data_IF_912622744007
#
_entry.id   IF_912622744007
#
_cell.length_a   1.000
_cell.length_b   1.000
_cell.length_c   1.000
_cell.angle_alpha   90.00
_cell.angle_beta   90.00
_cell.angle_gamma   90.00
#
_symmetry.space_group_name_H-M   'P 1'
#
loop_
_entity.id
_entity.type
_entity.pdbx_description
1 polymer ?
#
# COMPACT_ATOMS: atom_id res chain seq x y z
N UNK A 1 -80.51 14.33 -8.64
CA UNK A 1 -79.68 13.67 -9.68
C UNK A 1 -78.67 12.86 -8.70
N UNK A 2 -78.40 11.79 -8.20
CA UNK A 2 -77.11 11.03 -7.79
C UNK A 2 -77.39 9.82 -8.38
N UNK A 3 -76.08 9.79 -9.04
CA UNK A 3 -75.68 8.60 -9.71
C UNK A 3 -75.57 7.37 -8.78
N UNK A 4 -75.96 6.16 -8.87
CA UNK A 4 -75.67 5.10 -7.89
C UNK A 4 -73.79 4.53 -8.58
N UNK A 5 -72.68 4.68 -7.76
CA UNK A 5 -71.42 4.36 -8.35
C UNK A 5 -71.47 3.05 -8.15
N UNK A 6 -71.46 2.33 -9.26
CA UNK A 6 -71.35 0.64 -9.06
C UNK A 6 -70.05 0.17 -8.42
N UNK A 7 -70.49 0.01 -7.13
CA UNK A 7 -69.47 -1.06 -6.41
C UNK A 7 -69.03 -2.66 -7.01
N UNK A 8 -67.93 -2.36 -8.03
CA UNK A 8 -67.48 -3.45 -8.84
C UNK A 8 -66.94 -4.06 -7.13
N UNK A 9 -67.32 -5.46 -7.20
CA UNK A 9 -66.72 -5.62 -5.67
C UNK A 9 -65.33 -6.84 -6.56
N UNK A 10 -64.23 -5.99 -5.49
CA UNK A 10 -63.52 -7.17 -5.68
C UNK A 10 -63.45 -8.80 -5.74
N UNK A 11 -63.13 -9.06 -6.82
CA UNK A 11 -63.07 -10.33 -6.85
C UNK A 11 -62.19 -10.84 -6.26
N UNK A 12 -62.91 -12.58 -5.52
CA UNK A 12 -62.03 -13.75 -4.54
C UNK A 12 -60.69 -13.70 -5.41
N UNK A 13 -60.54 -13.82 -6.45
CA UNK A 13 -59.84 -14.41 -7.28
C UNK A 13 -58.56 -13.33 -7.49
N UNK A 14 -58.95 -12.00 -7.34
CA UNK A 14 -58.01 -10.61 -7.57
C UNK A 14 -57.44 -10.45 -6.07
N UNK A 15 -58.45 -11.27 -5.19
CA UNK A 15 -57.08 -11.41 -4.13
C UNK A 15 -56.46 -12.29 -3.77
N UNK A 16 -56.45 -13.47 -3.83
CA UNK A 16 -55.58 -14.66 -4.45
C UNK A 16 -54.36 -14.58 -4.89
N UNK A 17 -54.78 -13.75 -6.44
CA UNK A 17 -53.24 -13.53 -7.22
C UNK A 17 -52.56 -12.06 -6.72
N UNK A 18 -52.92 -11.50 -5.61
CA UNK A 18 -52.73 -10.14 -5.15
C UNK A 18 -51.42 -11.39 -3.67
N UNK A 19 -52.12 -11.92 -3.18
CA UNK A 19 -51.30 -12.26 -2.08
C UNK A 19 -49.42 -13.32 -2.75
N UNK A 20 -50.77 -13.84 -4.12
CA UNK A 20 -49.32 -14.87 -4.59
C UNK A 20 -48.38 -13.96 -5.37
N UNK A 21 -48.58 -12.78 -5.88
CA UNK A 21 -47.72 -11.30 -6.26
C UNK A 21 -46.76 -10.84 -4.83
N UNK A 22 -47.98 -10.67 -3.69
CA UNK A 22 -47.52 -10.09 -2.50
C UNK A 22 -46.65 -11.10 -2.24
N UNK A 23 -46.63 -12.86 -2.36
CA UNK A 23 -45.64 -13.78 -1.60
C UNK A 23 -44.39 -14.02 -2.93
N UNK A 24 -44.58 -13.35 -3.98
CA UNK A 24 -43.58 -13.92 -4.79
C UNK A 24 -42.38 -12.01 -4.41
N UNK A 25 -43.48 -10.99 -4.37
CA UNK A 25 -42.17 -10.06 -3.81
C UNK A 25 -41.45 -10.32 -2.41
N UNK A 26 -41.93 -10.89 -1.79
CA UNK A 26 -41.46 -10.81 -0.44
C UNK A 26 -40.07 -11.65 -0.31
N UNK A 27 -40.63 -12.91 -0.89
CA UNK A 27 -39.37 -13.75 -1.48
C UNK A 27 -37.84 -12.94 -2.03
N UNK A 28 -38.35 -12.36 -3.14
CA UNK A 28 -37.40 -11.47 -4.08
C UNK A 28 -36.46 -10.44 -3.07
N UNK A 29 -37.81 -10.11 -2.31
CA UNK A 29 -37.17 -8.79 -1.12
C UNK A 29 -35.71 -9.47 -0.07
N UNK A 30 -36.22 -11.05 0.33
CA UNK A 30 -35.47 -11.06 1.46
C UNK A 30 -34.59 -11.99 0.44
N UNK A 31 -34.02 -12.30 -0.83
CA UNK A 31 -32.99 -12.66 -1.27
C UNK A 31 -32.28 -11.68 -1.34
N UNK A 32 -32.93 -10.42 -2.00
CA UNK A 32 -32.21 -9.30 -2.04
C UNK A 32 -31.68 -8.80 -1.05
N UNK A 33 -32.03 -8.99 0.26
CA UNK A 33 -31.13 -8.10 1.67
C UNK A 33 -30.42 -9.21 1.83
N UNK A 34 -30.46 -10.57 1.39
CA UNK A 34 -29.32 -11.42 2.19
C UNK A 34 -28.01 -11.26 1.11
N UNK A 35 -28.43 -10.41 0.06
CA UNK A 35 -26.94 -10.84 -1.14
C UNK A 35 -26.57 -9.09 -1.13
N UNK A 36 -27.18 -8.14 -0.10
CA UNK A 36 -26.52 -6.99 -0.11
C UNK A 36 -26.01 -7.29 0.98
N UNK A 37 -26.46 -7.89 2.23
CA UNK A 37 -25.90 -7.89 3.94
C UNK A 37 -24.27 -8.67 3.54
N UNK A 38 -23.70 -9.95 2.63
CA UNK A 38 -23.20 -10.81 2.00
C UNK A 38 -22.04 -9.33 0.96
N UNK A 39 -22.43 -8.56 0.22
CA UNK A 39 -21.80 -7.62 -0.57
C UNK A 39 -21.19 -6.59 0.20
N UNK A 40 -21.81 -6.09 1.70
CA UNK A 40 -21.60 -5.24 2.26
C UNK A 40 -20.53 -5.80 2.92
N UNK A 41 -20.17 -6.57 3.62
CA UNK A 41 -19.07 -7.80 4.58
C UNK A 41 -18.31 -7.76 3.73
N UNK A 42 -18.10 -8.27 2.36
CA UNK A 42 -17.03 -8.49 1.28
C UNK A 42 -16.60 -6.91 1.24
N UNK A 43 -17.41 -5.64 1.28
CA UNK A 43 -16.69 -4.59 0.64
C UNK A 43 -16.05 -4.45 2.04
N UNK A 44 -16.32 -4.33 3.26
CA UNK A 44 -16.07 -4.25 4.32
C UNK A 44 -14.02 -4.79 4.42
N UNK A 45 -14.37 -6.00 4.12
CA UNK A 45 -13.01 -6.71 4.52
C UNK A 45 -11.92 -6.45 3.25
N UNK A 46 -12.17 -6.30 2.18
CA UNK A 46 -11.53 -5.55 1.21
C UNK A 46 -10.93 -3.94 1.47
N UNK A 47 -11.99 -3.02 2.01
CA UNK A 47 -11.28 -1.38 2.72
C UNK A 47 -10.38 -2.18 4.10
N UNK A 48 -10.66 -3.33 4.94
CA UNK A 48 -9.67 -3.11 6.27
C UNK A 48 -8.41 -3.96 5.88
N UNK A 49 -8.53 -4.94 4.73
CA UNK A 49 -6.97 -5.40 4.06
C UNK A 49 -6.61 -4.33 3.50
N UNK A 50 -6.92 -3.56 2.62
CA UNK A 50 -6.03 -2.38 2.01
C UNK A 50 -5.83 -1.19 3.46
N UNK A 51 -6.51 -1.24 4.04
CA UNK A 51 -5.89 -0.30 5.58
C UNK A 51 -4.70 -1.13 6.11
N UNK A 52 -4.59 -2.51 6.22
CA UNK A 52 -3.83 -3.22 6.72
C UNK A 52 -2.48 -3.14 5.64
N UNK A 53 -2.54 -3.57 4.58
CA UNK A 53 -1.65 -3.46 3.59
C UNK A 53 -0.94 -2.12 3.34
N UNK A 54 -1.39 -1.55 3.58
CA UNK A 54 -1.41 0.17 3.61
C UNK A 54 -0.29 0.60 5.08
N UNK A 55 -0.48 0.13 6.28
CA UNK A 55 -0.01 0.70 7.51
C UNK A 55 1.60 -0.37 6.96
N UNK A 56 1.46 -1.55 6.75
CA UNK A 56 2.84 -2.50 6.29
C UNK A 56 3.79 -1.61 5.58
N UNK A 57 3.07 -1.41 3.93
CA UNK A 57 3.80 -0.60 3.57
C UNK A 57 4.37 0.82 3.53
N UNK A 58 3.62 1.47 4.59
CA UNK A 58 3.69 2.93 4.84
C UNK A 58 4.78 2.63 6.26
N UNK A 59 4.33 1.99 7.44
CA UNK A 59 4.78 2.14 8.57
C UNK A 59 5.96 0.89 9.02
N UNK A 60 5.70 -0.17 8.51
CA UNK A 60 6.64 -1.45 9.44
C UNK A 60 7.44 -2.11 7.90
N UNK A 61 7.18 -1.39 6.80
CA UNK A 61 8.48 -1.75 5.80
C UNK A 61 9.75 -2.31 5.83
N UNK A 62 10.34 -1.29 6.30
CA UNK A 62 11.83 -1.18 7.06
C UNK A 62 12.15 -2.69 8.13
N UNK A 63 11.05 -2.86 9.19
CA UNK A 63 11.46 -3.52 9.90
C UNK A 63 10.74 -5.10 9.71
N UNK A 64 9.75 -5.20 8.68
CA UNK A 64 9.50 -6.09 7.82
C UNK A 64 10.59 -7.10 7.00
N UNK A 65 10.97 -6.02 5.98
CA UNK A 65 11.94 -6.37 4.76
C UNK A 65 12.97 -5.96 4.82
N UNK A 66 13.83 -5.73 6.10
CA UNK A 66 15.22 -5.09 6.05
C UNK A 66 16.26 -6.25 5.37
N UNK A 67 15.80 -7.54 5.37
CA UNK A 67 16.68 -8.95 4.81
C UNK A 67 15.64 -9.43 3.86
N UNK A 68 16.11 -10.38 2.50
CA UNK A 68 15.56 -10.87 2.20
C UNK A 68 14.63 -12.40 2.77
N UNK A 69 13.61 -12.84 2.66
CA UNK A 69 13.22 -13.73 3.63
C UNK A 69 11.34 -13.98 3.08
N UNK A 70 10.88 -14.20 4.22
CA UNK A 70 9.15 -14.02 4.31
C UNK A 70 8.94 -13.94 5.67
N UNK A 71 8.16 -13.00 6.09
CA UNK A 71 7.62 -12.62 7.14
C UNK A 71 6.07 -12.58 7.42
N UNK A 72 5.51 -13.64 8.27
CA UNK A 72 3.77 -13.74 8.97
C UNK A 72 3.62 -12.85 10.08
N UNK A 73 2.18 -12.29 10.28
CA UNK A 73 1.81 -12.17 10.82
C UNK A 73 0.48 -11.62 10.94
N UNK A 74 0.12 -10.82 11.78
CA UNK A 74 -1.60 -10.63 12.04
C UNK A 74 -1.20 -9.48 12.22
N UNK A 75 -2.52 -8.00 11.81
CA UNK A 75 -2.98 -7.03 12.47
C UNK A 75 -4.58 -7.11 12.82
N UNK A 76 -5.13 -6.19 13.56
CA UNK A 76 -6.67 -6.37 13.90
C UNK A 76 -7.55 -7.58 13.47
N UNK A 77 -6.67 -8.72 13.82
CA UNK A 77 -7.81 -10.00 13.07
C UNK A 77 -7.53 -10.82 11.75
N UNK A 78 -6.64 -9.63 11.26
CA UNK A 78 -6.19 -9.88 9.83
C UNK A 78 -4.64 -10.50 9.40
N UNK A 79 -4.57 -11.79 8.73
CA UNK A 79 -3.45 -12.02 8.64
C UNK A 79 -2.81 -11.58 7.19
N UNK A 80 -1.34 -11.66 7.40
CA UNK A 80 -0.40 -11.23 6.13
C UNK A 80 0.83 -11.54 6.59
N UNK A 81 1.37 -11.40 5.15
CA UNK A 81 2.72 -12.42 4.37
C UNK A 81 3.43 -11.43 3.68
N UNK A 82 4.45 -11.15 3.93
CA UNK A 82 5.48 -10.08 3.58
C UNK A 82 7.08 -11.07 2.66
N UNK A 83 7.14 -11.21 1.82
CA UNK A 83 8.10 -12.21 0.89
C UNK A 83 8.73 -10.71 0.66
N UNK A 84 10.42 -10.88 0.76
CA UNK A 84 11.39 -9.96 0.34
C UNK A 84 12.37 -10.57 -0.47
N UNK A 85 12.60 -10.54 -1.69
CA UNK A 85 13.64 -11.30 -2.76
C UNK A 85 14.21 -10.10 -3.49
N UNK A 86 15.50 -10.64 -3.55
CA UNK A 86 16.71 -9.44 -4.24
C UNK A 86 16.88 -9.18 -5.59
N UNK A 87 16.15 -8.11 -5.86
CA UNK A 87 16.17 -7.54 -7.38
C UNK A 87 17.47 -6.90 -7.69
N UNK A 88 17.76 -7.23 -9.13
CA UNK A 88 19.18 -6.66 -9.45
C UNK A 88 18.33 -5.74 -10.70
N UNK A 89 18.01 -4.52 -10.38
CA UNK A 89 18.10 -3.42 -11.38
C UNK A 89 19.05 -2.75 -11.88
N UNK A 90 18.93 -3.49 -13.60
CA UNK A 90 19.48 -2.86 -14.65
C UNK A 90 19.81 -1.32 -14.76
N UNK A 91 20.74 -0.64 -13.50
CA UNK A 91 20.55 1.03 -13.80
C UNK A 91 22.05 1.23 -14.95
N UNK A 92 21.41 2.58 -15.23
CA UNK A 92 22.45 2.94 -16.57
C UNK A 92 23.73 3.47 -15.87
N UNK A 93 24.76 3.30 -16.65
CA UNK A 93 26.42 3.73 -15.73
C UNK A 93 26.21 4.85 -15.54
N UNK A 94 26.43 5.75 -14.35
CA UNK A 94 26.34 6.87 -14.49
C UNK A 94 27.13 7.94 -15.12
N UNK A 95 26.84 8.88 -15.42
CA UNK A 95 27.75 10.22 -16.06
C UNK A 95 28.99 10.12 -15.56
N UNK A 96 30.07 10.45 -16.52
CA UNK A 96 31.24 10.51 -15.71
C UNK A 96 31.31 12.18 -15.13
N UNK A 97 31.90 12.23 -13.53
CA UNK A 97 31.96 13.00 -12.77
C UNK A 97 32.90 14.33 -13.63
N UNK A 98 32.11 15.11 -13.59
CA UNK A 98 32.72 16.51 -14.39
C UNK A 98 33.92 16.96 -13.99
N UNK A 99 34.54 16.16 -15.08
CA UNK A 99 36.08 16.99 -15.29
C UNK A 99 36.37 18.49 -15.14
N UNK A 100 36.02 19.24 -14.25
CA UNK A 100 36.35 21.25 -14.42
C UNK A 100 36.20 20.80 -12.72
N UNK A 101 37.26 20.89 -11.63
CA UNK A 101 37.64 21.85 -10.86
C UNK A 101 39.07 21.98 -10.20
N UNK A 102 40.06 22.09 -11.58
CA UNK A 102 41.19 21.72 -11.48
C UNK A 102 41.88 22.77 -12.29
N UNK A 103 41.40 24.08 -12.55
CA UNK A 103 42.20 25.33 -13.20
C UNK A 103 41.59 26.34 -12.76
N UNK A 104 41.93 26.42 -11.78
CA UNK A 104 41.60 27.93 -11.10
C UNK A 104 42.86 28.01 -9.90
N UNK A 105 44.30 27.86 -10.23
CA UNK A 105 45.56 28.17 -9.25
C UNK A 105 46.32 28.83 -10.45
N UNK A 106 46.61 30.22 -10.71
CA UNK A 106 47.42 30.84 -11.34
C UNK A 106 46.56 31.95 -11.41
N UNK A 107 47.26 33.61 -10.42
CA UNK A 107 48.20 33.80 -10.41
C UNK A 107 48.27 34.45 -8.78
N UNK A 108 49.46 34.25 -8.04
CA UNK A 108 50.40 35.08 -7.20
C UNK A 108 50.96 36.02 -7.78
N UNK A 109 51.75 37.49 -7.26
CA UNK A 109 52.54 37.71 -6.69
C UNK A 109 52.19 38.78 -5.37
N UNK A 110 52.81 37.70 -4.43
CA UNK A 110 53.86 38.85 -3.40
C UNK A 110 53.71 39.63 -2.30
N UNK A 111 52.88 39.23 -1.20
CA UNK A 111 52.99 40.57 -0.41
C UNK A 111 53.28 39.81 1.36
N UNK A 112 54.79 40.37 2.07
CA UNK A 112 54.91 39.54 3.14
C UNK A 112 54.20 39.39 4.09
N UNK A 113 54.37 38.55 5.27
CA UNK A 113 55.28 39.02 6.96
C UNK A 113 53.93 38.26 7.49
N UNK A 114 54.12 37.39 8.19
CA UNK A 114 53.10 37.24 9.83
C UNK A 114 53.03 35.79 10.14
N UNK A 115 54.20 34.68 10.03
CA UNK A 115 54.18 34.42 11.65
C UNK A 115 53.09 33.95 12.18
N UNK A 116 53.34 32.33 12.56
CA UNK A 116 52.88 31.33 13.58
C UNK A 116 52.29 30.87 13.89
N UNK A 117 51.37 29.78 13.80
CA UNK A 117 51.10 28.59 14.95
C UNK A 117 50.67 27.63 13.28
N UNK A 118 50.99 26.13 13.44
CA UNK A 118 51.47 25.15 14.68
C UNK A 118 49.28 24.63 15.06
N UNK A 119 49.56 23.74 14.19
CA UNK A 119 48.20 22.39 14.84
C UNK A 119 47.05 22.70 14.83
N UNK A 120 46.08 22.15 14.34
CA UNK A 120 45.12 21.37 13.98
C UNK A 120 44.64 21.11 12.25
N UNK A 121 45.32 20.12 12.39
CA UNK A 121 44.60 19.46 10.81
C UNK A 121 43.51 17.90 11.69
N UNK A 122 42.42 18.69 11.57
CA UNK A 122 41.65 17.45 11.91
C UNK A 122 42.55 15.73 11.05
N UNK A 123 42.81 15.19 11.20
CA UNK A 123 43.11 14.05 10.76
C UNK A 123 41.70 13.45 10.46
N UNK A 124 41.54 12.52 9.50
CA UNK A 124 40.10 11.15 9.74
C UNK A 124 38.68 11.99 9.76
N UNK A 125 38.68 12.42 8.62
CA UNK A 125 36.84 12.16 8.13
C UNK A 125 36.61 10.68 7.74
N UNK A 126 36.77 10.08 9.12
CA UNK A 126 36.07 8.81 8.61
C UNK A 126 35.29 8.57 7.96
N UNK A 127 35.77 7.51 6.45
CA UNK A 127 34.95 7.10 5.97
C UNK A 127 34.13 6.45 6.62
N UNK A 128 32.77 6.65 7.18
CA UNK A 128 32.23 5.62 7.38
C UNK A 128 32.04 4.35 6.77
N UNK A 129 31.23 3.63 7.53
CA UNK A 129 31.05 1.89 6.97
C UNK A 129 30.32 2.38 5.37
N UNK A 130 30.71 2.25 4.76
CA UNK A 130 29.95 2.20 3.03
C UNK A 130 28.85 1.87 3.23
N UNK A 131 27.69 2.21 3.12
CA UNK A 131 26.45 1.48 3.66
C UNK A 131 25.63 1.39 1.93
N UNK A 132 26.08 0.05 1.75
CA UNK A 132 25.88 -0.91 0.83
C UNK A 132 24.25 -0.59 0.70
N UNK A 133 23.76 -0.37 -0.48
CA UNK A 133 21.78 -0.35 -0.64
C UNK A 133 21.48 -1.43 -1.43
N UNK A 134 20.86 -1.74 -0.81
CA UNK A 134 20.29 -3.19 -1.62
C UNK A 134 18.67 -2.83 -2.10
N UNK A 135 18.63 -3.06 -3.39
CA UNK A 135 17.24 -3.23 -4.11
C UNK A 135 16.44 -4.71 -3.34
N UNK A 136 15.34 -4.72 -2.93
CA UNK A 136 14.12 -5.35 -2.79
C UNK A 136 13.04 -6.05 -3.34
N UNK A 137 12.41 -6.25 -3.90
CA UNK A 137 10.80 -6.61 -4.59
C UNK A 137 10.16 -7.02 -3.06
N UNK A 138 9.51 -6.52 -2.57
CA UNK A 138 8.58 -6.52 -1.32
C UNK A 138 6.75 -6.86 -1.84
N UNK A 139 6.81 -8.66 -2.01
CA UNK A 139 5.09 -8.60 -2.09
C UNK A 139 4.63 -8.98 -0.38
N UNK A 140 3.25 -7.79 -0.52
CA UNK A 140 2.58 -7.96 0.65
C UNK A 140 1.28 -8.39 0.57
N UNK A 141 1.10 -10.25 1.06
CA UNK A 141 -0.27 -10.45 0.96
C UNK A 141 -0.83 -10.08 2.42
N UNK A 142 -2.06 -10.13 2.23
CA UNK A 142 -3.60 -9.63 2.99
C UNK A 142 -4.24 -10.64 3.12
N UNK A 143 -4.87 -11.15 4.32
CA UNK A 143 -6.24 -12.24 4.14
C UNK A 143 -7.69 -11.43 3.88
N UNK A 144 -8.28 -11.67 2.92
CA UNK A 144 -9.79 -10.52 2.88
C UNK A 144 -10.35 -11.34 3.00
N UNK A 145 -11.18 -12.09 4.17
CA UNK A 145 -12.14 -12.88 4.54
C UNK A 145 -12.24 -14.05 3.86
N UNK A 146 -13.44 -14.19 3.26
CA UNK A 146 -13.72 -14.77 2.31
C UNK A 146 -13.77 -14.76 1.02
N UNK A 147 -12.76 -13.71 0.64
CA UNK A 147 -12.65 -13.38 -0.94
C UNK A 147 -10.80 -13.27 -1.16
N UNK A 148 -10.33 -13.19 -2.45
CA UNK A 148 -8.95 -13.32 -2.85
C UNK A 148 -8.39 -12.92 -1.47
N UNK A 149 -7.20 -13.04 -1.51
CA UNK A 149 -6.28 -12.11 -0.33
C UNK A 149 -5.54 -11.05 -1.47
N UNK A 150 -5.63 -9.80 -0.57
CA UNK A 150 -5.09 -8.80 -1.35
C UNK A 150 -3.86 -8.47 -1.54
N UNK A 151 -2.98 -8.75 -2.89
CA UNK A 151 -1.22 -8.84 -3.38
C UNK A 151 -1.10 -7.16 -3.46
N UNK A 152 -0.20 -6.95 -2.90
CA UNK A 152 0.22 -5.52 -2.95
C UNK A 152 2.41 -5.92 -2.84
N UNK A 153 2.74 -5.22 -4.60
CA UNK A 153 3.93 -5.64 -4.40
C UNK A 153 4.44 -4.34 -4.66
N UNK A 154 6.06 -4.03 -4.56
CA UNK A 154 6.39 -3.19 -3.79
C UNK A 154 8.33 -3.11 -4.38
N UNK A 155 8.83 -1.63 -4.40
CA UNK A 155 10.14 -1.85 -4.41
C UNK A 155 11.09 -1.10 -3.25
N UNK A 156 11.66 -1.69 -2.54
CA UNK A 156 11.85 -1.28 -1.46
C UNK A 156 13.84 -0.95 -1.31
N UNK A 157 14.26 -0.03 -1.27
CA UNK A 157 15.51 0.05 -0.63
C UNK A 157 16.02 -0.27 0.81
N UNK A 158 16.90 -1.30 1.19
CA UNK A 158 17.24 -1.64 2.20
C UNK A 158 18.76 -1.47 2.69
N UNK A 159 19.29 -0.78 3.82
CA UNK A 159 20.86 -1.03 4.18
C UNK A 159 21.24 -2.75 4.24
N UNK A 160 22.25 -3.12 3.93
CA UNK A 160 23.12 -3.84 3.93
C UNK A 160 23.83 -3.74 5.02
N UNK A 161 23.45 -4.58 6.42
CA UNK A 161 23.80 -4.27 7.70
C UNK A 161 25.24 -5.28 7.48
#
# INVERSE_FOLDING_TARGET
MTRAGGRDGFTLIESMVALVVLAAVMLVAQRGIVAARLGLDRARSTIAAEAVARSIVETELDRLAPVPGVRDGETDGIAWRVTAEPVVVPLPAAPPPPANSATAREATPTGQAGARDAGDEPAGASEGPSQRWRTLRVTVMVANGRGRPLVVETIHLAKEL
#
